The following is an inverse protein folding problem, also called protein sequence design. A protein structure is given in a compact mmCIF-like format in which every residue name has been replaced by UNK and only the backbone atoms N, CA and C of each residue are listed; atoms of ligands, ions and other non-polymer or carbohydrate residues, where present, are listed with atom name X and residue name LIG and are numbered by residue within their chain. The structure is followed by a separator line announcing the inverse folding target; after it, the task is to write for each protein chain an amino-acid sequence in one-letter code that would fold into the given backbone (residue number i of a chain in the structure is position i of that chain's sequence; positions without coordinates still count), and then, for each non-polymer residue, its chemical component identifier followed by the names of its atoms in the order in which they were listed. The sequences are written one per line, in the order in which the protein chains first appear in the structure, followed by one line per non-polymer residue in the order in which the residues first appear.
data_IF_537096179730
#
_entry.id   IF_537096179730
#
_cell.length_a   1.000
_cell.length_b   1.000
_cell.length_c   1.000
_cell.angle_alpha   90.00
_cell.angle_beta   90.00
_cell.angle_gamma   90.00
#
_symmetry.space_group_name_H-M   'P 1'
#
loop_
_entity.id
_entity.type
_entity.pdbx_description
1 polymer ?
#
# COMPACT_ATOMS: atom_id res chain seq x y z
N UNK A 1 1.83 -6.62 -9.69
CA UNK A 1 1.93 -6.98 -10.78
C UNK A 1 2.03 -8.47 -11.06
N UNK A 2 0.55 -8.87 -11.09
CA UNK A 2 0.22 -10.36 -11.50
C UNK A 2 1.07 -10.20 -12.87
N UNK A 3 1.93 -11.22 -13.16
CA UNK A 3 2.53 -11.62 -14.56
C UNK A 3 3.57 -10.82 -15.15
N UNK A 4 4.22 -10.24 -14.71
CA UNK A 4 5.44 -9.89 -15.04
C UNK A 4 5.62 -9.14 -16.09
N UNK A 5 4.24 -8.54 -16.96
CA UNK A 5 4.16 -7.91 -18.35
C UNK A 5 4.51 -5.98 -18.26
N UNK A 6 4.38 -5.68 -17.25
CA UNK A 6 4.54 -4.44 -17.10
C UNK A 6 5.65 -3.67 -17.53
N UNK A 7 6.72 -4.36 -18.20
CA UNK A 7 7.84 -3.94 -19.27
C UNK A 7 7.06 -3.83 -20.85
N UNK A 8 6.11 -4.34 -20.62
CA UNK A 8 5.65 -3.84 -22.53
C UNK A 8 5.02 -2.80 -22.24
N UNK A 9 4.52 -2.09 -21.45
CA UNK A 9 3.56 -0.71 -21.40
C UNK A 9 4.15 0.35 -21.15
N UNK A 10 5.23 0.73 -21.61
CA UNK A 10 5.99 2.47 -21.38
C UNK A 10 6.50 2.46 -20.29
N UNK A 11 6.31 1.74 -18.75
CA UNK A 11 7.18 2.03 -17.51
C UNK A 11 8.57 1.94 -17.93
N UNK A 12 9.10 3.15 -17.59
CA UNK A 12 10.64 3.54 -17.14
C UNK A 12 10.75 2.05 -16.04
N UNK A 13 12.20 1.25 -16.57
CA UNK A 13 12.84 0.22 -15.94
C UNK A 13 12.83 0.25 -14.32
N UNK A 14 13.72 1.24 -14.16
CA UNK A 14 13.93 2.37 -12.56
C UNK A 14 12.81 2.34 -11.83
N UNK A 15 11.33 2.48 -12.10
CA UNK A 15 10.02 2.59 -11.29
C UNK A 15 9.50 0.89 -11.30
N UNK A 16 9.88 0.57 -12.42
CA UNK A 16 9.25 -1.05 -12.12
C UNK A 16 10.03 -1.88 -11.22
N UNK A 17 11.69 -1.61 -10.87
CA UNK A 17 12.28 -2.13 -10.20
C UNK A 17 11.94 -1.83 -9.11
N UNK A 18 11.90 -0.36 -8.83
CA UNK A 18 11.43 0.33 -7.25
C UNK A 18 10.36 -0.25 -7.00
N UNK A 19 9.32 -0.37 -7.64
CA UNK A 19 7.98 -0.51 -7.81
C UNK A 19 7.97 -1.94 -7.27
N UNK A 20 8.34 -2.95 -7.60
CA UNK A 20 8.83 -4.33 -6.78
C UNK A 20 9.72 -4.84 -5.37
N UNK A 21 10.93 -3.57 -5.34
CA UNK A 21 11.38 -3.93 -4.05
C UNK A 21 10.63 -3.00 -2.76
N UNK A 22 9.63 -1.96 -3.32
CA UNK A 22 8.48 -1.37 -2.31
C UNK A 22 7.79 -2.20 -2.08
N UNK A 23 7.33 -3.13 -2.90
CA UNK A 23 6.22 -4.26 -2.80
C UNK A 23 6.62 -5.14 -1.94
N UNK A 24 8.21 -5.76 -1.93
CA UNK A 24 8.40 -6.52 -1.12
C UNK A 24 8.68 -6.35 0.33
N UNK A 25 9.58 -5.31 0.12
CA UNK A 25 9.42 -4.64 1.50
C UNK A 25 8.50 -4.27 2.45
N UNK A 26 7.37 -3.95 2.19
CA UNK A 26 5.98 -3.81 2.75
C UNK A 26 5.34 -4.90 2.64
N UNK A 27 4.89 -6.28 2.01
CA UNK A 27 4.58 -7.41 2.26
C UNK A 27 5.52 -7.64 3.47
N UNK A 28 6.79 -8.22 3.75
CA UNK A 28 7.72 -8.36 5.13
C UNK A 28 7.34 -7.65 6.11
N UNK A 29 6.99 -6.79 6.01
CA UNK A 29 6.88 -5.90 6.82
C UNK A 29 5.12 -5.76 7.87
N UNK A 30 4.45 -6.19 6.77
CA UNK A 30 3.22 -5.98 7.34
C UNK A 30 2.70 -7.72 7.29
N UNK A 31 2.79 -8.35 6.49
CA UNK A 31 2.82 -9.97 6.76
C UNK A 31 2.48 -9.98 5.52
N UNK A 32 1.61 -9.13 5.05
CA UNK A 32 0.92 -9.59 3.36
C UNK A 32 1.55 -10.06 2.23
N UNK A 33 0.88 -10.92 1.28
CA UNK A 33 0.98 -11.17 0.17
C UNK A 33 0.62 -10.52 -1.06
N UNK A 34 0.71 -9.37 -1.18
CA UNK A 34 0.16 -8.39 -2.21
C UNK A 34 1.42 -8.45 -3.47
N UNK A 35 0.60 -8.70 -4.98
CA UNK A 35 1.60 -8.42 -6.16
C UNK A 35 1.72 -7.21 -6.26
N UNK A 36 1.25 -6.10 -5.65
CA UNK A 36 1.71 -4.02 -5.88
C UNK A 36 0.40 -3.56 -5.22
N UNK A 37 1.38 -2.89 -4.26
CA UNK A 37 0.74 -1.51 -3.16
C UNK A 37 0.23 -0.59 -3.92
N UNK A 38 1.00 0.00 -5.47
CA UNK A 38 1.13 1.42 -6.43
C UNK A 38 0.20 1.19 -7.02
N UNK A 39 -0.97 0.40 -7.03
CA UNK A 39 -1.85 0.81 -8.12
C UNK A 39 -2.71 1.52 -8.05
N UNK A 40 -3.74 2.53 -9.05
CA UNK A 40 -4.65 3.54 -8.87
C UNK A 40 -5.80 2.99 -8.22
N UNK A 41 -6.64 1.85 -9.38
CA UNK A 41 -7.52 0.69 -9.15
C UNK A 41 -8.49 0.53 -7.72
N UNK A 42 -8.81 0.81 -7.07
CA UNK A 42 -9.25 0.15 -5.80
C UNK A 42 -10.92 0.05 -5.78
N UNK A 43 -11.57 -0.94 -5.48
CA UNK A 43 -13.21 -1.33 -4.51
C UNK A 43 -12.71 -1.11 -3.73
N UNK A 44 -13.95 -0.75 -2.34
CA UNK A 44 -14.12 -0.81 -0.90
C UNK A 44 -15.57 -0.95 -0.92
N UNK A 45 -15.72 -1.40 0.33
CA UNK A 45 -17.37 -1.18 0.85
C UNK A 45 -17.37 -0.53 1.73
N UNK A 46 -18.52 0.43 1.44
CA UNK A 46 -18.67 1.81 2.41
C UNK A 46 -18.26 1.43 3.88
N UNK A 47 -18.28 0.06 4.40
CA UNK A 47 -18.72 0.28 5.70
C UNK A 47 -17.56 -0.47 6.12
N UNK A 48 -16.32 -0.66 5.13
CA UNK A 48 -14.76 -0.75 5.54
C UNK A 48 -14.35 1.08 5.33
N UNK A 49 -14.28 1.58 4.76
CA UNK A 49 -14.01 2.72 4.44
C UNK A 49 -14.49 3.76 5.88
N UNK A 50 -15.54 3.61 6.42
CA UNK A 50 -16.60 4.74 7.31
C UNK A 50 -16.00 3.78 8.88
N UNK A 51 -14.85 2.78 8.75
CA UNK A 51 -14.62 1.92 9.86
C UNK A 51 -12.91 2.24 10.26
N UNK A 52 -12.03 3.24 9.06
CA UNK A 52 -10.79 3.12 8.84
C UNK A 52 -10.59 4.79 9.57
N UNK A 53 -9.38 5.16 10.07
CA UNK A 53 -9.02 6.22 10.55
C UNK A 53 -8.66 7.48 9.50
N UNK A 54 -9.60 7.03 8.06
CA UNK A 54 -8.96 7.91 7.42
C UNK A 54 -8.06 9.66 7.35
N UNK A 55 -8.66 10.56 8.52
CA UNK A 55 -8.44 11.57 8.65
C UNK A 55 -7.31 11.45 9.24
N UNK A 56 -6.46 10.71 9.83
CA UNK A 56 -4.80 10.15 10.29
C UNK A 56 -4.05 10.07 9.10
N UNK A 57 -4.68 10.04 7.95
CA UNK A 57 -3.84 10.07 6.27
C UNK A 57 -2.78 11.16 5.87
N UNK A 58 -2.20 10.95 5.30
CA UNK A 58 -1.55 12.48 4.93
C UNK A 58 -2.21 12.79 3.30
N UNK A 59 -2.59 14.07 3.40
CA UNK A 59 -3.20 14.32 2.03
C UNK A 59 -2.36 14.25 0.89
N UNK A 60 -1.49 13.46 0.58
CA UNK A 60 -0.66 13.38 -0.40
C UNK A 60 -0.33 11.95 -1.05
N UNK A 61 0.47 11.42 -1.64
CA UNK A 61 0.24 10.34 -2.92
C UNK A 61 0.36 9.26 -1.32
N UNK A 62 0.94 9.72 -0.58
CA UNK A 62 1.07 8.26 0.31
C UNK A 62 -0.48 7.33 0.95
N UNK A 63 -1.33 8.62 0.88
CA UNK A 63 -2.12 8.22 1.81
C UNK A 63 -3.04 6.62 0.83
N UNK A 64 -2.94 6.67 -0.36
CA UNK A 64 -3.14 5.45 -0.60
C UNK A 64 -2.75 4.00 0.00
N UNK A 65 -1.27 4.41 0.20
CA UNK A 65 -0.61 3.51 0.90
C UNK A 65 -1.15 2.87 2.34
N UNK A 66 -1.47 4.28 3.02
CA UNK A 66 -1.73 4.40 4.26
C UNK A 66 -2.97 3.77 4.89
N UNK A 67 -4.42 3.77 3.38
CA UNK A 67 -5.05 2.97 3.60
C UNK A 67 -4.96 1.68 3.56
N UNK A 68 -3.98 0.84 2.76
CA UNK A 68 -3.90 -0.09 2.49
C UNK A 68 -3.48 -1.01 3.71
N UNK A 69 -2.47 -0.47 4.27
CA UNK A 69 -1.76 -0.67 5.85
C UNK A 69 -2.59 -0.89 7.12
N UNK A 70 -3.71 0.04 7.09
CA UNK A 70 -5.02 0.14 7.93
C UNK A 70 -5.91 -0.96 7.61
N UNK A 71 -6.50 -1.18 6.53
CA UNK A 71 -7.13 -2.60 6.34
C UNK A 71 -6.21 -3.86 6.47
N UNK A 72 -4.84 -3.98 6.14
CA UNK A 72 -4.27 -5.13 7.27
C UNK A 72 -4.20 -4.95 8.64
N UNK A 73 -4.30 -3.97 9.13
CA UNK A 73 -4.44 -3.52 10.57
C UNK A 73 -5.91 -3.90 11.46
N UNK A 74 -6.85 -3.59 10.86
CA UNK A 74 -7.83 -3.91 10.79
C UNK A 74 -8.36 -5.54 10.65
N UNK A 75 -7.04 -6.48 10.39
CA UNK A 75 -7.28 -7.59 9.62
C UNK A 75 -8.10 -8.14 8.57
N UNK A 76 -8.63 -7.16 7.73
CA UNK A 76 -8.70 -7.37 6.39
C UNK A 76 -8.21 -8.04 5.65
N UNK A 77 -8.40 -9.38 4.75
CA UNK A 77 -7.70 -9.90 3.78
C UNK A 77 -8.11 -8.72 2.17
N UNK A 78 -6.92 -8.34 1.36
CA UNK A 78 -6.98 -7.90 0.34
C UNK A 78 -7.29 -8.57 -0.38
N UNK A 79 -7.92 -9.06 -1.71
CA UNK A 79 -7.94 -9.51 -2.84
C UNK A 79 -7.17 -9.05 -4.22
N UNK A 80 -6.48 -9.36 -5.19
CA UNK A 80 -6.34 -9.01 -6.34
C UNK A 80 -6.91 -9.38 -7.71
N UNK A 81 -7.80 -9.02 -7.98
CA UNK A 81 -8.36 -8.73 -9.79
C UNK A 81 -7.41 -8.51 -10.38
N UNK A 82 -7.15 -10.37 -11.55
CA UNK A 82 -6.30 -9.40 -12.91
C UNK A 82 -6.99 -8.71 -13.94
N UNK A 83 -6.81 -7.51 -14.39
CA UNK A 83 -7.35 -7.08 -14.81
C UNK A 83 -5.69 -6.65 -16.78
N UNK A 84 -5.95 -6.64 -17.51
CA UNK A 84 -5.10 -6.11 -18.05
C UNK A 84 -4.53 -4.91 -18.08
N UNK A 85 -3.67 -4.70 -17.50
CA UNK A 85 -2.79 -3.25 -17.48
C UNK A 85 -2.63 -2.61 -18.98
N UNK A 86 -3.34 -1.36 -19.31
CA UNK A 86 -3.00 -0.59 -20.01
C UNK A 86 -2.53 0.73 -19.28
N UNK A 87 -0.79 0.86 -19.74
CA UNK A 87 -0.25 1.75 -19.55
C UNK A 87 -0.43 3.30 -21.15
N UNK A 88 -1.45 4.08 -20.68
CA UNK A 88 -1.80 5.47 -21.18
C UNK A 88 -0.65 6.81 -20.95
N UNK A 89 0.62 6.61 -21.69
CA UNK A 89 1.34 7.91 -22.02
C UNK A 89 0.51 8.80 -21.00
N UNK A 90 -0.80 9.26 -21.11
CA UNK A 90 -1.17 10.48 -20.51
C UNK A 90 -1.44 10.27 -19.09
N UNK A 91 -1.45 8.63 -18.14
CA UNK A 91 -2.00 8.88 -16.77
C UNK A 91 -0.27 9.57 -16.15
N UNK A 92 -1.41 10.33 -15.30
CA UNK A 92 -0.43 11.50 -14.80
C UNK A 92 0.96 10.99 -14.13
N UNK A 93 1.94 11.14 -14.41
CA UNK A 93 3.23 10.71 -13.85
C UNK A 93 3.62 11.47 -12.78
N UNK A 94 3.85 10.67 -11.45
CA UNK A 94 4.70 11.50 -10.49
C UNK A 94 5.94 11.76 -10.96
N UNK A 95 6.50 13.20 -11.17
CA UNK A 95 7.90 13.45 -11.35
C UNK A 95 8.76 12.82 -10.21
N UNK A 96 10.16 12.77 -10.29
CA UNK A 96 11.16 11.90 -9.85
C UNK A 96 11.43 11.54 -8.18
N UNK A 97 11.69 13.23 -8.03
CA UNK A 97 11.13 13.58 -6.34
C UNK A 97 10.15 13.33 -5.39
N UNK A 98 9.21 13.71 -6.36
CA UNK A 98 7.70 13.16 -5.59
C UNK A 98 7.34 11.20 -5.59
N UNK A 99 7.97 10.65 -6.30
CA UNK A 99 8.41 9.12 -6.44
C UNK A 99 9.34 8.71 -5.26
N UNK A 100 10.20 9.26 -5.15
CA UNK A 100 11.30 9.74 -4.22
C UNK A 100 10.37 9.56 -2.67
N UNK A 101 10.10 10.61 -2.31
CA UNK A 101 9.24 10.98 -1.11
C UNK A 101 8.28 9.87 -1.43
N UNK A 102 7.25 9.74 -1.72
CA UNK A 102 6.43 8.53 -1.90
C UNK A 102 6.98 7.18 -1.50
N UNK A 103 7.97 6.87 -1.86
CA UNK A 103 8.89 5.13 -1.51
C UNK A 103 9.45 5.57 -0.37
N UNK A 104 9.85 6.36 0.26
CA UNK A 104 9.89 6.45 1.66
C UNK A 104 8.77 6.73 3.05
N UNK A 105 7.90 7.13 2.21
CA UNK A 105 6.33 7.37 2.85
C UNK A 105 5.45 6.07 2.73
N UNK A 106 5.99 5.47 2.47
CA UNK A 106 5.46 3.61 1.81
C UNK A 106 6.20 3.13 3.09
N UNK A 107 7.48 3.01 2.66
CA UNK A 107 7.96 2.07 3.88
C UNK A 107 8.29 2.64 5.05
N UNK A 108 7.75 3.83 5.29
CA UNK A 108 7.64 4.23 7.03
C UNK A 108 6.52 4.11 7.72
N UNK A 109 5.75 4.10 6.89
CA UNK A 109 4.07 3.32 7.04
C UNK A 109 3.83 1.96 7.50
N UNK A 110 4.31 0.94 6.87
CA UNK A 110 4.72 -0.41 6.99
C UNK A 110 5.43 -0.74 8.09
N UNK A 111 6.34 0.37 8.10
CA UNK A 111 7.51 0.17 9.64
C UNK A 111 6.45 0.95 10.61
N UNK A 112 5.77 2.26 10.77
CA UNK A 112 5.16 1.91 12.09
C UNK A 112 4.08 1.20 11.70
N UNK A 113 3.47 0.20 11.05
CA UNK A 113 2.52 -0.44 11.48
C UNK A 113 3.40 -2.32 12.15
N UNK A 114 4.38 -1.95 11.55
CA UNK A 114 5.18 -3.64 11.80
C UNK A 114 5.64 -3.04 13.97
N UNK A 115 6.25 -2.05 14.34
CA UNK A 115 6.23 -0.98 15.31
C UNK A 115 5.30 -1.45 16.36
N UNK A 116 3.83 -0.54 15.54
CA UNK A 116 2.61 -0.64 16.49
C UNK A 116 2.16 -2.34 16.40
N UNK A 117 2.10 -3.20 15.48
CA UNK A 117 2.08 -4.78 16.04
C UNK A 117 2.99 -5.39 17.15
N UNK A 118 3.95 -5.07 16.84
CA UNK A 118 5.08 -5.08 18.05
C UNK A 118 4.83 -4.30 19.65
N UNK A 119 3.66 -3.62 19.54
CA UNK A 119 3.41 -3.08 20.89
C UNK A 119 4.56 -1.77 21.17
N UNK A 120 5.51 -1.63 20.08
CA UNK A 120 6.50 -0.81 20.61
C UNK A 120 6.37 0.82 20.50
N UNK A 121 4.85 1.04 19.81
CA UNK A 121 4.69 2.19 19.49
C UNK A 121 3.44 2.37 19.40
N UNK A 122 2.79 3.83 20.17
CA UNK A 122 1.40 4.23 19.54
C UNK A 122 1.35 4.74 18.16
N UNK A 123 0.50 4.95 17.39
CA UNK A 123 0.23 5.61 16.17
C UNK A 123 -1.17 6.06 16.18
N UNK A 124 -1.68 6.97 15.94
CA UNK A 124 -2.99 7.67 15.44
C UNK A 124 -3.18 6.94 13.80
N UNK A 125 -2.17 6.58 13.17
CA UNK A 125 -2.84 5.74 12.17
C UNK A 125 -3.30 4.23 12.27
N UNK A 126 -2.70 3.90 13.51
CA UNK A 126 -2.73 2.34 13.97
C UNK A 126 -3.83 2.39 15.59
N UNK A 127 -4.94 2.55 15.84
CA UNK A 127 -5.78 2.80 16.65
C UNK A 127 -5.70 1.76 16.92
N UNK A 128 -5.85 1.04 18.61
CA UNK A 128 -6.12 -0.59 19.01
C UNK A 128 -7.59 -0.14 18.82
N UNK A 129 -8.50 0.49 18.79
CA UNK A 129 -10.16 0.51 18.72
C UNK A 129 -10.03 -0.28 17.35
N UNK A 130 -9.26 -0.33 16.43
CA UNK A 130 -9.14 -0.92 15.00
C UNK A 130 -8.60 -1.86 14.53
N UNK A 131 -7.88 -2.48 15.44
CA UNK A 131 -6.58 -3.25 15.23
C UNK A 131 -7.58 -4.65 15.26
N UNK A 132 -7.41 -5.48 14.15
CA UNK A 132 -7.43 -6.63 13.63
C UNK A 132 -7.35 -8.24 14.44
N UNK A 133 -7.79 -8.83 14.66
CA UNK A 133 -7.13 -10.10 15.66
C UNK A 133 -6.15 -10.58 14.48
N UNK A 134 -4.76 -11.47 14.61
CA UNK A 134 -4.22 -12.07 13.46
C UNK A 134 -4.55 -13.53 13.75
N UNK A 135 -4.98 -13.85 12.33
CA UNK A 135 -4.91 -15.67 12.44
C UNK A 135 -3.37 -15.92 11.93
N UNK A 136 -3.05 -16.55 13.11
CA UNK A 136 -1.65 -17.03 12.95
C UNK A 136 -2.01 -18.23 12.18
N UNK A 137 -1.20 -18.51 11.31
CA UNK A 137 -1.53 -19.80 10.21
C UNK A 137 -0.43 -20.06 10.41
#
# INVERSE_FOLDING_TARGET
MLGGRALKDNMPLWKYIANRCLTLAENIMTGAKLSEYHTGYRAFSADLIRKLPLEANSDDFVFDNQMLVQILWAGHTIAEVTCPTKYFAEASSINFRRSVKYGFGCLASACLYRLARMNLIKSKLFPESCRGEQHSS
#
